data_IF_885142388312
#
_entry.id   IF_885142388312
#
_cell.length_a   1.000
_cell.length_b   1.000
_cell.length_c   1.000
_cell.angle_alpha   90.00
_cell.angle_beta   90.00
_cell.angle_gamma   90.00
#
_symmetry.space_group_name_H-M   'P 1'
#
loop_
_entity.id
_entity.type
_entity.pdbx_description
1 polymer ?
#
# COMPACT_ATOMS: atom_id res chain seq x y z
N UNK A 1 -0.82 -25.77 -11.08
CA UNK A 1 0.21 -24.15 -10.78
C UNK A 1 1.20 -24.68 -10.12
N UNK A 2 1.99 -24.94 -11.31
CA UNK A 2 3.43 -24.77 -10.95
C UNK A 2 4.28 -23.65 -10.19
N UNK A 3 4.36 -23.66 -9.23
CA UNK A 3 5.29 -23.05 -8.12
C UNK A 3 6.32 -22.13 -9.65
N UNK A 4 6.49 -21.18 -8.81
CA UNK A 4 7.85 -20.55 -8.65
C UNK A 4 8.93 -21.06 -8.36
N UNK A 5 10.50 -21.00 -9.26
CA UNK A 5 11.31 -21.96 -8.25
C UNK A 5 12.05 -21.13 -7.47
N UNK A 6 11.65 -21.81 -5.94
CA UNK A 6 12.84 -21.27 -4.95
C UNK A 6 14.12 -20.89 -5.47
N UNK A 7 15.01 -20.27 -5.27
CA UNK A 7 16.04 -19.32 -5.16
C UNK A 7 17.54 -20.56 -5.40
N UNK A 8 17.10 -21.72 -4.37
CA UNK A 8 17.52 -22.86 -4.11
C UNK A 8 17.65 -23.82 -5.39
N UNK A 9 16.41 -23.39 -6.16
CA UNK A 9 16.44 -23.95 -7.88
C UNK A 9 17.62 -22.81 -8.74
N UNK A 10 17.68 -22.28 -8.86
CA UNK A 10 17.65 -21.04 -9.72
C UNK A 10 19.20 -21.64 -10.27
N UNK A 11 20.01 -21.50 -11.51
CA UNK A 11 21.28 -21.57 -12.25
C UNK A 11 22.23 -20.97 -11.39
N UNK A 12 23.73 -21.45 -11.18
CA UNK A 12 24.45 -21.27 -10.06
C UNK A 12 24.78 -19.64 -10.49
N UNK A 13 24.83 -19.20 -11.59
CA UNK A 13 25.24 -17.86 -12.10
C UNK A 13 24.23 -16.92 -11.40
N UNK A 14 22.93 -17.29 -11.66
CA UNK A 14 22.15 -16.38 -10.98
C UNK A 14 22.12 -16.40 -9.52
N UNK A 15 22.47 -17.34 -8.87
CA UNK A 15 22.55 -17.33 -7.62
C UNK A 15 23.70 -16.30 -7.10
N UNK A 16 24.41 -16.70 -7.84
CA UNK A 16 25.91 -16.13 -7.43
C UNK A 16 25.38 -14.59 -8.00
N UNK A 17 24.92 -14.40 -8.69
CA UNK A 17 24.71 -13.12 -9.40
C UNK A 17 23.28 -12.09 -8.40
N UNK A 18 22.82 -12.95 -8.11
CA UNK A 18 21.66 -12.54 -7.26
C UNK A 18 22.02 -12.26 -5.16
N UNK A 19 23.21 -13.03 -4.73
CA UNK A 19 23.65 -12.42 -3.76
C UNK A 19 24.96 -11.57 -3.69
N UNK A 20 25.67 -11.23 -4.98
CA UNK A 20 26.47 -10.27 -5.33
C UNK A 20 25.64 -9.31 -5.30
N UNK A 21 24.52 -8.87 -6.10
CA UNK A 21 23.64 -7.45 -5.76
C UNK A 21 22.85 -6.94 -4.43
N UNK A 22 23.45 -8.04 -3.67
CA UNK A 22 22.63 -7.73 -2.12
C UNK A 22 23.44 -7.50 -1.14
N UNK A 23 24.92 -8.03 -1.43
CA UNK A 23 25.88 -8.35 -0.32
C UNK A 23 25.70 -6.66 0.40
N UNK A 24 26.01 -6.65 1.30
CA UNK A 24 26.30 -5.76 2.50
C UNK A 24 27.99 -5.34 2.48
N UNK A 25 28.43 -4.48 2.19
CA UNK A 25 30.16 -4.19 2.12
C UNK A 25 30.48 -3.99 3.44
N UNK A 26 31.61 -4.56 3.97
CA UNK A 26 32.74 -3.83 5.22
C UNK A 26 33.32 -2.84 4.56
N UNK A 27 33.77 -1.89 5.64
CA UNK A 27 34.37 -0.56 5.58
C UNK A 27 35.14 -0.44 4.29
N UNK A 28 35.49 -1.69 3.74
CA UNK A 28 36.87 -1.35 2.59
C UNK A 28 36.30 -2.09 1.24
N UNK A 29 34.89 -2.37 1.30
CA UNK A 29 34.33 -2.98 0.35
C UNK A 29 33.11 -2.22 -0.32
N UNK A 30 33.45 -2.51 -1.63
CA UNK A 30 31.83 -1.44 -2.25
C UNK A 30 30.71 -2.91 -2.07
N UNK A 31 29.85 -1.75 -1.58
CA UNK A 31 27.99 -2.75 -1.18
C UNK A 31 27.69 -3.12 -2.55
N UNK A 32 26.98 -4.28 -2.65
CA UNK A 32 26.01 -4.96 -3.72
C UNK A 32 24.93 -3.54 -4.47
N UNK A 33 24.88 -3.84 -5.60
CA UNK A 33 24.22 -2.55 -6.48
C UNK A 33 23.17 -2.26 -6.06
N UNK A 34 22.37 -3.35 -5.47
CA UNK A 34 20.95 -3.18 -4.93
C UNK A 34 21.01 -3.18 -3.01
N UNK A 35 22.17 -3.14 -2.76
CA UNK A 35 22.27 -3.84 -1.08
C UNK A 35 21.51 -2.29 -0.30
N UNK A 36 21.54 -0.67 -0.95
CA UNK A 36 20.98 0.50 -0.98
C UNK A 36 19.50 0.26 -0.04
N UNK A 37 19.15 -1.08 -1.08
CA UNK A 37 17.59 -1.08 -0.97
C UNK A 37 16.70 -1.78 -0.29
N UNK A 38 15.38 -1.07 0.39
CA UNK A 38 14.61 -1.93 2.04
C UNK A 38 14.46 -3.67 1.56
N UNK A 39 14.43 -4.04 2.06
CA UNK A 39 14.12 -5.73 2.20
C UNK A 39 12.86 -5.91 1.50
N UNK A 40 11.52 -4.96 1.81
CA UNK A 40 10.34 -5.39 0.80
C UNK A 40 10.31 -5.46 -0.47
N UNK A 41 11.80 -4.34 -0.74
CA UNK A 41 11.93 -4.59 -2.71
C UNK A 41 12.85 -5.58 -2.84
N UNK A 42 13.84 -6.40 -2.17
CA UNK A 42 14.03 -7.22 -2.15
C UNK A 42 12.85 -8.71 -2.31
N UNK A 43 11.84 -8.30 -1.50
CA UNK A 43 11.21 -9.41 -1.31
C UNK A 43 10.05 -9.16 -2.72
N UNK A 44 9.81 -8.16 -3.41
CA UNK A 44 9.07 -7.98 -4.40
C UNK A 44 9.89 -8.12 -5.79
N UNK A 45 11.31 -8.47 -5.70
CA UNK A 45 11.89 -8.39 -7.11
C UNK A 45 12.10 -9.94 -7.24
N UNK A 46 12.16 -10.72 -6.10
CA UNK A 46 13.03 -12.09 -5.75
C UNK A 46 11.34 -12.75 -6.85
N UNK A 47 10.34 -12.80 -6.33
CA UNK A 47 9.10 -13.76 -7.23
C UNK A 47 9.44 -13.28 -8.53
N UNK A 48 9.30 -11.82 -9.34
CA UNK A 48 9.52 -11.50 -10.74
C UNK A 48 10.60 -12.09 -11.18
N UNK A 49 11.93 -12.35 -10.70
CA UNK A 49 12.96 -13.09 -11.18
C UNK A 49 13.09 -14.24 -11.85
N UNK A 50 12.14 -15.11 -10.27
CA UNK A 50 12.10 -16.56 -10.04
C UNK A 50 10.92 -16.92 -11.46
N UNK A 51 10.01 -16.14 -11.56
CA UNK A 51 9.16 -16.13 -12.64
C UNK A 51 9.87 -15.93 -14.42
N UNK A 52 10.86 -15.33 -14.31
CA UNK A 52 11.74 -15.20 -15.85
C UNK A 52 12.55 -16.27 -15.59
N UNK A 53 12.79 -16.82 -14.58
CA UNK A 53 13.53 -17.93 -14.76
C UNK A 53 12.96 -19.26 -15.20
N UNK A 54 11.64 -19.27 -14.75
CA UNK A 54 10.64 -20.29 -15.06
C UNK A 54 10.52 -20.10 -16.21
N UNK A 55 10.09 -18.97 -16.52
CA UNK A 55 9.62 -19.41 -17.96
C UNK A 55 10.76 -19.55 -18.92
N UNK A 56 12.27 -19.03 -18.98
CA UNK A 56 13.23 -19.92 -19.70
C UNK A 56 13.49 -21.06 -19.68
N UNK A 57 12.96 -21.88 -18.35
CA UNK A 57 13.01 -23.20 -18.48
C UNK A 57 12.03 -24.00 -19.02
N UNK A 58 11.13 -22.93 -19.37
CA UNK A 58 9.76 -23.94 -20.06
C UNK A 58 9.72 -23.41 -21.78
N UNK A 59 11.00 -22.68 -22.27
CA UNK A 59 10.65 -22.08 -23.60
C UNK A 59 12.15 -21.76 -24.45
N UNK A 60 12.80 -21.79 -23.11
CA UNK A 60 13.95 -21.24 -23.92
C UNK A 60 15.49 -22.32 -23.08
N UNK A 61 15.55 -23.09 -22.97
CA UNK A 61 16.22 -24.18 -21.74
C UNK A 61 17.61 -23.85 -22.00
N UNK A 62 17.74 -23.58 -23.15
CA UNK A 62 19.36 -23.47 -23.87
C UNK A 62 20.18 -22.01 -23.46
N UNK A 63 19.32 -21.14 -23.30
CA UNK A 63 19.59 -19.45 -22.75
C UNK A 63 20.28 -19.66 -21.16
N UNK A 64 19.73 -20.95 -20.61
CA UNK A 64 19.88 -20.51 -19.26
C UNK A 64 21.71 -20.73 -19.28
N UNK A 65 22.37 -21.38 -20.45
CA UNK A 65 24.12 -21.57 -20.02
C UNK A 65 24.29 -20.25 -19.95
N UNK A 66 23.76 -19.04 -20.75
CA UNK A 66 24.02 -18.02 -20.71
C UNK A 66 24.24 -17.03 -19.61
N UNK A 67 25.59 -15.96 -19.55
CA UNK A 67 25.16 -15.03 -18.46
C UNK A 67 24.01 -14.53 -18.33
N UNK A 68 23.66 -14.18 -16.83
CA UNK A 68 21.84 -13.66 -16.42
C UNK A 68 21.66 -12.60 -17.51
N UNK A 69 22.66 -11.71 -17.86
CA UNK A 69 22.57 -10.69 -18.88
C UNK A 69 21.97 -10.55 -19.89
N UNK A 70 23.02 -11.63 -20.59
CA UNK A 70 22.83 -11.84 -21.90
C UNK A 70 21.32 -12.56 -22.41
N UNK A 71 20.61 -12.81 -21.49
CA UNK A 71 19.72 -13.71 -21.09
C UNK A 71 18.20 -12.49 -21.86
N UNK A 72 18.70 -11.44 -21.02
CA UNK A 72 17.31 -10.53 -21.82
C UNK A 72 17.32 -9.48 -22.94
N UNK A 73 17.39 -10.09 -23.71
CA UNK A 73 17.24 -9.94 -25.90
C UNK A 73 16.03 -9.57 -25.46
N UNK A 74 16.06 -8.05 -26.34
CA UNK A 74 14.35 -7.88 -27.29
C UNK A 74 13.37 -9.00 -27.55
N UNK A 75 14.25 -10.02 -28.33
CA UNK A 75 12.81 -10.87 -28.79
C UNK A 75 12.96 -11.86 -27.87
N UNK A 76 13.52 -12.45 -27.13
CA UNK A 76 13.10 -12.74 -25.44
C UNK A 76 12.00 -12.28 -24.75
N UNK A 77 12.56 -11.13 -24.15
CA UNK A 77 11.52 -10.55 -23.77
C UNK A 77 10.32 -9.83 -24.65
N UNK A 78 10.35 -10.08 -25.12
CA UNK A 78 8.94 -9.93 -26.37
C UNK A 78 8.28 -11.44 -26.47
N UNK A 79 8.67 -12.14 -26.82
CA UNK A 79 8.22 -13.72 -26.24
C UNK A 79 7.81 -13.91 -24.88
N UNK A 80 8.60 -13.45 -23.82
CA UNK A 80 7.81 -13.68 -22.65
C UNK A 80 6.51 -12.98 -22.31
N UNK A 81 6.97 -11.31 -22.83
CA UNK A 81 5.90 -11.01 -22.92
C UNK A 81 4.19 -11.26 -23.23
N UNK A 82 4.03 -11.91 -24.79
CA UNK A 82 3.43 -12.43 -25.37
C UNK A 82 2.47 -13.87 -24.39
N UNK A 83 3.51 -14.15 -23.90
CA UNK A 83 2.96 -15.47 -22.78
C UNK A 83 2.06 -14.80 -21.04
N UNK A 84 2.17 -13.30 -21.14
CA UNK A 84 1.73 -12.41 -20.73
C UNK A 84 0.69 -11.81 -20.66
N UNK A 85 0.16 -12.12 -22.02
CA UNK A 85 -1.15 -11.32 -22.19
C UNK A 85 -2.25 -11.64 -21.39
N UNK A 86 -2.87 -12.94 -21.05
CA UNK A 86 -3.58 -12.76 -19.79
C UNK A 86 -3.61 -12.19 -18.63
N UNK A 87 -2.89 -11.46 -18.37
CA UNK A 87 -2.38 -10.57 -17.42
C UNK A 87 -2.62 -8.96 -17.41
N UNK A 88 -3.17 -7.79 -16.91
CA UNK A 88 -3.31 -6.69 -17.34
C UNK A 88 -1.75 -5.81 -17.38
N UNK A 89 -1.91 -5.00 -18.18
CA UNK A 89 -0.94 -4.30 -18.53
C UNK A 89 0.07 -3.23 -17.69
N UNK A 90 -0.30 -3.31 -16.51
CA UNK A 90 0.65 -2.53 -15.24
C UNK A 90 1.11 -4.26 -14.36
N UNK A 91 0.43 -5.02 -14.33
CA UNK A 91 1.28 -6.56 -14.11
C UNK A 91 2.47 -6.80 -15.04
N UNK A 92 2.40 -6.93 -16.37
CA UNK A 92 3.36 -7.12 -17.37
C UNK A 92 4.10 -6.32 -17.36
N UNK A 93 4.22 -4.60 -17.24
CA UNK A 93 5.15 -3.77 -16.39
C UNK A 93 5.74 -3.73 -15.34
N UNK A 94 5.10 -4.32 -14.69
CA UNK A 94 5.71 -5.01 -13.26
C UNK A 94 6.75 -5.82 -13.23
N UNK A 95 6.67 -6.88 -13.98
CA UNK A 95 7.62 -7.81 -14.73
C UNK A 95 8.19 -8.02 -15.15
N UNK A 96 8.33 -7.01 -16.20
CA UNK A 96 9.78 -6.86 -16.90
C UNK A 96 10.60 -5.65 -16.15
N UNK A 97 10.03 -4.62 -15.78
CA UNK A 97 10.55 -3.57 -14.93
C UNK A 97 11.61 -4.36 -13.67
N UNK A 98 11.20 -5.94 -13.16
CA UNK A 98 11.60 -6.28 -12.11
C UNK A 98 12.37 -6.67 -12.07
N UNK A 99 12.60 -7.46 -13.57
CA UNK A 99 13.56 -8.25 -14.11
C UNK A 99 14.97 -7.37 -14.70
N UNK A 100 14.47 -6.61 -15.42
CA UNK A 100 15.18 -5.35 -16.15
C UNK A 100 16.31 -4.59 -14.89
N UNK A 101 15.53 -4.46 -13.93
CA UNK A 101 15.99 -3.77 -12.81
C UNK A 101 17.38 -4.75 -12.44
N UNK A 102 17.03 -5.67 -12.08
CA UNK A 102 17.98 -6.71 -11.44
C UNK A 102 19.33 -6.76 -12.61
N UNK A 103 19.01 -7.33 -13.69
CA UNK A 103 19.76 -7.34 -14.74
C UNK A 103 20.47 -5.84 -15.29
N UNK A 104 19.78 -4.93 -15.18
CA UNK A 104 20.71 -3.79 -15.13
C UNK A 104 21.80 -3.51 -14.27
N UNK A 105 21.36 -3.37 -13.20
CA UNK A 105 22.15 -3.72 -11.96
C UNK A 105 23.82 -4.69 -11.75
N UNK A 106 23.09 -5.57 -12.72
CA UNK A 106 24.62 -7.06 -12.57
C UNK A 106 25.14 -6.50 -13.92
N UNK A 107 25.09 -5.87 -14.66
CA UNK A 107 25.62 -5.53 -15.53
C UNK A 107 25.30 -3.98 -16.80
N UNK A 108 26.04 -2.89 -15.60
CA UNK A 108 25.66 -1.74 -15.76
C UNK A 108 26.44 -0.87 -16.82
N UNK A 109 27.40 -2.11 -17.27
CA UNK A 109 28.50 -2.03 -18.07
C UNK A 109 27.37 -1.68 -20.11
N UNK A 110 26.51 -2.60 -19.89
CA UNK A 110 25.76 -3.22 -21.13
C UNK A 110 25.15 -2.26 -21.89
N UNK A 111 24.92 -2.33 -22.81
CA UNK A 111 24.01 -1.31 -23.53
C UNK A 111 22.23 -1.93 -23.24
N UNK A 112 21.69 -0.95 -22.20
CA UNK A 112 20.15 -1.69 -22.48
C UNK A 112 19.89 -0.68 -22.82
N UNK A 113 19.77 0.33 -24.01
CA UNK A 113 18.90 0.83 -25.01
C UNK A 113 17.27 0.50 -25.22
N UNK A 114 17.65 -0.71 -25.85
CA UNK A 114 16.59 -1.66 -26.44
C UNK A 114 14.88 -1.64 -25.25
N UNK A 115 16.12 -2.60 -24.26
CA UNK A 115 15.18 -2.49 -23.06
C UNK A 115 14.56 -1.95 -22.39
N UNK A 116 15.10 -0.78 -22.49
CA UNK A 116 14.52 0.63 -21.50
C UNK A 116 13.47 0.95 -22.68
N UNK A 117 13.48 1.45 -23.64
CA UNK A 117 12.53 1.29 -25.31
C UNK A 117 11.39 0.72 -24.93
N UNK A 118 11.70 -0.73 -24.66
CA UNK A 118 10.59 -1.60 -24.79
C UNK A 118 9.74 -1.37 -23.51
N UNK A 119 10.74 -0.71 -21.97
CA UNK A 119 9.95 -0.74 -21.03
C UNK A 119 9.07 0.47 -21.09
N UNK A 120 9.48 1.54 -22.03
CA UNK A 120 9.10 2.87 -22.24
C UNK A 120 7.72 2.41 -23.16
N UNK A 121 7.36 1.77 -23.82
CA UNK A 121 6.24 1.31 -24.26
C UNK A 121 5.80 1.01 -23.61
N UNK A 122 5.56 -0.14 -22.55
CA UNK A 122 5.07 -0.84 -21.31
C UNK A 122 4.53 -0.15 -20.40
N UNK A 123 5.26 1.23 -20.25
CA UNK A 123 4.41 2.17 -19.24
C UNK A 123 3.67 3.48 -19.52
N UNK A 124 4.04 3.65 -21.40
CA UNK A 124 2.40 4.25 -21.98
C UNK A 124 1.17 2.87 -22.11
N UNK A 125 1.42 1.80 -22.48
CA UNK A 125 0.41 1.16 -22.54
C UNK A 125 -0.03 0.29 -21.15
N UNK A 126 0.66 0.69 -19.96
CA UNK A 126 -0.01 0.66 -18.60
C UNK A 126 -0.80 1.82 -18.11
N UNK A 127 -0.55 2.85 -18.86
CA UNK A 127 -0.82 4.59 -18.56
C UNK A 127 -1.00 4.60 -16.58
N UNK A 128 -2.00 4.53 -16.37
CA UNK A 128 -1.98 5.11 -14.78
C UNK A 128 -2.83 3.87 -14.17
N UNK A 129 -2.73 2.77 -14.97
CA UNK A 129 -3.29 1.47 -14.23
C UNK A 129 -5.00 1.66 -14.94
N UNK A 130 -5.48 0.47 -14.37
CA UNK A 130 -6.87 0.54 -14.59
C UNK A 130 -7.98 1.51 -13.16
N UNK A 131 -8.06 2.56 -13.90
CA UNK A 131 -9.12 3.80 -12.66
C UNK A 131 -10.22 3.10 -12.32
N UNK A 132 -11.01 2.04 -13.18
CA UNK A 132 -12.28 1.52 -12.74
C UNK A 132 -12.28 1.15 -11.65
N UNK A 133 -11.39 0.74 -11.12
CA UNK A 133 -10.85 0.16 -9.79
C UNK A 133 -11.37 0.96 -8.61
N UNK A 134 -11.23 2.10 -9.38
CA UNK A 134 -11.53 3.10 -7.92
C UNK A 134 -13.01 3.92 -7.97
N UNK A 135 -13.71 3.50 -8.99
CA UNK A 135 -14.81 4.09 -9.47
C UNK A 135 -15.93 3.85 -8.90
N UNK A 136 -16.66 4.87 -8.20
CA UNK A 136 -17.58 4.96 -7.39
C UNK A 136 -16.96 4.19 -6.00
N UNK A 137 -16.10 3.92 -5.42
CA UNK A 137 -15.44 3.72 -4.63
C UNK A 137 -14.91 4.26 -3.15
N UNK A 138 -14.39 6.14 -3.65
CA UNK A 138 -14.35 6.66 -3.29
C UNK A 138 -15.36 7.68 -1.95
N UNK A 139 -15.42 7.44 -0.64
CA UNK A 139 -16.14 8.00 -0.01
C UNK A 139 -15.33 9.16 0.32
N UNK A 140 -16.14 9.98 0.94
CA UNK A 140 -15.65 11.40 1.58
C UNK A 140 -14.68 10.39 3.17
N UNK A 141 -13.48 11.59 3.57
CA UNK A 141 -13.21 11.31 4.83
C UNK A 141 -14.23 11.59 5.41
N UNK A 142 -14.99 12.83 5.98
CA UNK A 142 -16.47 13.07 6.94
C UNK A 142 -17.23 11.37 6.82
N UNK A 143 -17.84 10.59 5.90
CA UNK A 143 -18.45 9.50 6.29
C UNK A 143 -17.84 8.85 6.52
N UNK A 144 -16.53 8.34 6.39
CA UNK A 144 -15.50 7.21 6.92
C UNK A 144 -15.17 7.27 8.15
N UNK A 145 -15.36 8.53 9.09
CA UNK A 145 -14.97 9.45 9.98
C UNK A 145 -16.67 8.82 10.48
N UNK A 146 -17.68 9.47 10.35
CA UNK A 146 -18.72 9.13 11.07
C UNK A 146 -19.28 7.43 11.08
N UNK A 147 -18.74 6.91 10.43
CA UNK A 147 -18.80 5.05 10.47
C UNK A 147 -17.76 4.71 11.28
N UNK A 148 -16.77 4.94 11.05
CA UNK A 148 -15.89 4.63 12.37
C UNK A 148 -16.59 5.16 13.63
N UNK A 149 -16.52 5.89 13.87
CA UNK A 149 -17.60 6.94 15.14
C UNK A 149 -18.57 5.18 15.36
N UNK A 150 -19.59 5.78 14.79
CA UNK A 150 -20.85 5.00 15.13
C UNK A 150 -20.37 3.15 15.43
N UNK A 151 -19.34 2.94 14.75
CA UNK A 151 -19.23 1.37 14.69
C UNK A 151 -18.69 0.93 16.29
N UNK A 152 -17.39 2.22 16.55
CA UNK A 152 -16.67 2.23 18.05
C UNK A 152 -17.63 2.48 19.05
N UNK A 153 -18.93 3.23 18.96
CA UNK A 153 -19.85 3.87 19.76
C UNK A 153 -20.98 3.18 20.11
N UNK A 154 -21.69 3.42 19.26
CA UNK A 154 -23.17 3.05 19.62
C UNK A 154 -23.43 1.22 19.30
N UNK A 155 -22.80 1.02 18.08
CA UNK A 155 -22.92 -0.56 17.43
C UNK A 155 -22.14 -1.39 18.37
N UNK A 156 -20.73 -0.66 19.16
CA UNK A 156 -19.68 -1.22 20.10
C UNK A 156 -20.73 -1.57 21.26
N UNK A 157 -21.15 -0.80 22.07
CA UNK A 157 -22.40 -0.78 22.87
C UNK A 157 -23.28 -1.89 23.18
N UNK A 158 -24.42 -2.00 21.53
CA UNK A 158 -25.56 -2.72 21.38
C UNK A 158 -24.62 -4.27 21.55
N UNK A 159 -23.40 -4.69 21.05
CA UNK A 159 -22.85 -6.36 20.83
C UNK A 159 -23.14 -7.09 22.23
N UNK A 160 -24.32 -8.00 22.27
CA UNK A 160 -23.84 -8.66 23.24
C UNK A 160 -23.01 -9.26 23.88
N UNK A 161 -21.88 -9.74 23.28
CA UNK A 161 -20.50 -10.23 24.10
C UNK A 161 -19.61 -9.12 24.70
N UNK A 162 -19.09 -9.17 25.47
CA UNK A 162 -17.98 -8.26 26.00
C UNK A 162 -16.89 -8.16 24.87
N UNK A 163 -16.89 -9.65 24.18
CA UNK A 163 -15.57 -9.73 23.02
C UNK A 163 -15.94 -9.06 21.75
N UNK A 164 -17.08 -9.06 21.63
CA UNK A 164 -17.76 -8.58 20.22
C UNK A 164 -17.91 -7.05 20.52
N UNK A 165 -18.00 -5.75 21.80
CA UNK A 165 -17.89 -5.01 22.40
C UNK A 165 -16.65 -4.37 21.77
N UNK A 166 -15.33 -5.15 22.26
CA UNK A 166 -14.44 -4.36 22.02
C UNK A 166 -13.80 -4.50 21.18
N UNK A 167 -14.52 -6.12 19.77
CA UNK A 167 -13.42 -6.00 18.46
C UNK A 167 -14.14 -4.74 17.54
N UNK A 168 -15.85 -4.78 18.02
CA UNK A 168 -16.27 -3.46 17.28
C UNK A 168 -15.42 -1.98 17.71
N UNK A 169 -15.34 -1.45 19.29
CA UNK A 169 -14.77 -0.55 19.61
C UNK A 169 -13.03 -0.18 18.78
N UNK A 170 -12.13 -1.06 18.75
CA UNK A 170 -10.80 -1.65 18.25
C UNK A 170 -11.18 -1.18 16.16
N UNK A 171 -12.21 -2.10 15.81
CA UNK A 171 -12.06 -2.13 14.37
C UNK A 171 -12.80 -0.72 14.00
N UNK A 172 -13.94 0.31 14.81
CA UNK A 172 -14.18 1.37 14.55
C UNK A 172 -12.95 3.00 14.74
N UNK A 173 -12.22 2.52 15.73
CA UNK A 173 -11.27 3.36 16.39
C UNK A 173 -10.57 3.45 14.93
N UNK A 174 -9.74 2.01 14.35
CA UNK A 174 -9.05 2.01 13.31
C UNK A 174 -9.68 3.06 12.07
N UNK A 175 -11.11 2.46 11.22
CA UNK A 175 -11.30 3.20 10.28
C UNK A 175 -11.47 4.69 10.99
N UNK A 176 -11.69 5.22 12.21
CA UNK A 176 -12.08 6.11 12.28
C UNK A 176 -11.00 7.44 12.59
N UNK A 177 -9.52 6.50 12.76
CA UNK A 177 -8.39 7.47 12.48
C UNK A 177 -7.84 7.10 11.73
N UNK A 178 -8.27 6.31 10.51
CA UNK A 178 -7.88 6.38 9.15
C UNK A 178 -8.38 7.55 8.48
N UNK A 179 -9.87 7.44 8.80
CA UNK A 179 -10.30 8.20 7.66
C UNK A 179 -10.18 10.23 7.82
N UNK A 180 -8.91 10.52 9.43
CA UNK A 180 -8.61 11.78 9.59
C UNK A 180 -7.01 11.84 9.42
N UNK A 181 -6.59 10.54 9.74
CA UNK A 181 -5.12 10.15 9.57
C UNK A 181 -4.59 9.40 8.83
N UNK A 182 -4.62 9.57 7.48
CA UNK A 182 -4.66 8.10 6.62
C UNK A 182 -3.46 7.65 6.57
N UNK A 183 -2.55 6.96 7.00
CA UNK A 183 -1.44 6.47 7.31
C UNK A 183 -1.39 5.37 6.17
N UNK A 184 0.09 5.70 6.01
CA UNK A 184 0.24 4.12 5.22
C UNK A 184 -0.11 2.44 5.74
N UNK A 185 -0.39 1.66 5.00
CA UNK A 185 -0.70 0.66 5.78
C UNK A 185 0.27 -0.23 6.56
N UNK A 186 1.46 -0.05 6.44
CA UNK A 186 2.75 -0.30 6.83
C UNK A 186 2.45 0.21 8.23
N UNK A 187 2.71 1.74 7.84
CA UNK A 187 3.08 2.26 8.98
C UNK A 187 1.91 2.05 10.29
N UNK A 188 0.93 2.02 9.58
CA UNK A 188 -0.42 2.10 10.53
C UNK A 188 -0.51 0.55 11.61
N UNK A 189 -0.12 -0.37 10.73
CA UNK A 189 -0.13 -1.79 11.16
C UNK A 189 1.32 -1.42 12.44
N UNK A 190 2.12 -0.90 12.31
CA UNK A 190 3.77 -1.27 13.06
C UNK A 190 3.57 0.00 13.90
N UNK A 191 2.88 0.65 14.29
CA UNK A 191 1.83 1.31 15.21
C UNK A 191 1.96 0.70 17.10
N UNK A 192 2.87 1.60 17.44
CA UNK A 192 3.47 0.72 19.01
C UNK A 192 3.36 2.00 19.87
N UNK A 193 2.84 1.56 21.27
CA UNK A 193 2.71 2.51 22.23
C UNK A 193 3.84 2.81 22.81
N UNK A 194 4.23 3.50 23.64
CA UNK A 194 5.35 4.40 23.58
C UNK A 194 6.27 4.31 23.28
N UNK A 195 6.90 4.01 21.63
CA UNK A 195 7.50 4.38 20.74
C UNK A 195 6.96 4.94 19.75
N UNK A 196 5.91 4.89 19.02
CA UNK A 196 5.09 5.69 18.06
C UNK A 196 3.92 5.89 18.32
N UNK A 197 3.26 5.86 19.10
CA UNK A 197 2.08 6.26 20.16
C UNK A 197 2.35 6.76 21.38
N UNK A 198 2.09 8.13 21.67
CA UNK A 198 2.21 8.67 23.19
C UNK A 198 1.38 9.01 23.85
N UNK A 199 0.84 8.48 24.64
CA UNK A 199 -0.61 9.12 25.11
C UNK A 199 -0.58 9.36 26.46
N UNK A 200 -0.97 11.20 26.58
CA UNK A 200 -0.93 12.19 27.97
C UNK A 200 -1.93 12.19 28.46
N UNK A 201 -2.50 13.02 29.37
CA UNK A 201 -3.59 12.70 29.91
C UNK A 201 -4.70 14.05 29.07
N UNK A 202 -3.63 14.88 28.60
CA UNK A 202 -4.95 15.44 27.40
C UNK A 202 -4.77 15.19 25.94
N UNK A 203 -3.72 14.64 25.01
CA UNK A 203 -3.75 14.22 24.16
C UNK A 203 -2.98 12.83 23.51
N UNK A 204 -2.98 12.19 22.44
CA UNK A 204 -2.30 11.34 21.89
C UNK A 204 -1.60 11.81 20.90
N UNK A 205 -0.02 11.32 20.76
CA UNK A 205 0.60 11.67 19.66
C UNK A 205 1.35 10.73 18.88
N UNK A 206 0.99 10.56 17.70
CA UNK A 206 1.52 9.52 16.79
C UNK A 206 3.05 10.03 15.81
N UNK A 207 4.18 9.60 16.48
CA UNK A 207 5.37 9.99 15.71
C UNK A 207 6.06 8.80 15.09
N UNK A 208 5.86 8.96 13.67
CA UNK A 208 6.78 7.93 12.62
C UNK A 208 7.97 8.04 12.30
N UNK A 209 8.93 7.29 13.15
CA UNK A 209 10.59 7.50 12.22
C UNK A 209 10.39 7.19 11.09
N UNK A 210 11.76 7.44 10.47
CA UNK A 210 12.10 7.47 8.96
C UNK A 210 11.94 5.92 8.44
N UNK A 211 12.38 4.47 9.06
CA UNK A 211 11.82 3.49 8.52
C UNK A 211 10.76 3.21 8.78
N UNK A 212 9.97 3.69 9.61
CA UNK A 212 8.10 3.31 9.49
C UNK A 212 7.58 4.36 8.32
N UNK A 213 8.28 5.19 7.63
CA UNK A 213 8.16 6.01 6.26
C UNK A 213 8.27 5.67 5.06
N UNK A 214 7.68 5.42 4.37
CA UNK A 214 8.01 5.08 2.59
C UNK A 214 9.34 6.45 2.13
N UNK A 215 9.20 7.12 2.73
CA UNK A 215 10.05 8.44 1.89
C UNK A 215 10.93 8.64 2.63
N UNK A 216 11.43 7.75 4.19
CA UNK A 216 12.80 8.03 4.84
C UNK A 216 12.58 9.69 5.67
N UNK A 217 11.27 9.77 5.76
CA UNK A 217 11.24 11.51 6.63
C UNK A 217 10.41 11.04 8.05
N UNK A 218 10.83 11.51 8.78
CA UNK A 218 10.26 11.11 10.28
C UNK A 218 9.05 12.34 9.81
N UNK A 219 7.66 11.81 11.07
CA UNK A 219 6.24 12.67 10.77
C UNK A 219 5.79 12.31 11.97
N UNK A 220 5.06 13.38 12.54
CA UNK A 220 4.46 13.72 13.84
C UNK A 220 3.40 14.38 13.63
N UNK A 221 2.31 13.58 14.27
CA UNK A 221 0.91 15.24 14.65
C UNK A 221 0.32 14.69 16.08
N UNK A 222 -0.59 15.30 16.58
CA UNK A 222 -1.81 14.80 17.10
C UNK A 222 -2.48 14.25 16.98
N UNK A 223 -3.31 13.31 17.30
CA UNK A 223 -4.46 12.77 17.02
C UNK A 223 -5.79 13.96 16.92
N UNK A 224 -6.57 13.76 16.42
CA UNK A 224 -7.60 14.89 16.17
C UNK A 224 -8.74 14.44 17.21
N UNK A 225 -8.99 15.96 17.85
CA UNK A 225 -10.15 15.36 18.96
C UNK A 225 -11.48 14.93 18.93
N UNK A 226 -11.43 15.22 17.02
CA UNK A 226 -12.98 13.83 16.64
C UNK A 226 -12.74 12.40 16.63
N UNK A 227 -11.52 12.35 17.00
CA UNK A 227 -11.23 10.26 17.37
C UNK A 227 -10.53 10.19 18.84
N UNK A 228 -9.43 10.92 18.84
CA UNK A 228 -9.06 11.09 20.03
C UNK A 228 -9.90 10.32 21.24
N UNK A 229 -11.31 10.31 21.49
CA UNK A 229 -12.07 9.51 22.66
C UNK A 229 -11.90 8.05 22.45
N UNK A 230 -12.06 8.34 21.23
CA UNK A 230 -12.58 6.68 20.84
C UNK A 230 -11.34 6.05 20.41
N UNK A 231 -9.82 6.58 19.79
CA UNK A 231 -8.84 5.82 20.37
C UNK A 231 -8.33 5.32 21.71
N UNK A 232 -8.57 6.60 22.93
CA UNK A 232 -8.01 6.58 23.93
C UNK A 232 -9.12 5.39 24.64
N UNK A 233 -10.43 5.44 24.84
CA UNK A 233 -11.36 4.65 24.84
C UNK A 233 -10.72 3.16 24.17
N UNK A 234 -10.21 2.77 23.32
CA UNK A 234 -9.52 1.45 22.64
C UNK A 234 -8.42 0.86 22.94
N UNK A 235 -7.07 2.43 23.74
CA UNK A 235 -6.25 2.04 24.60
C UNK A 235 -6.49 1.33 25.92
N UNK A 236 -7.17 1.98 26.40
CA UNK A 236 -7.26 1.94 27.94
C UNK A 236 -7.93 1.30 28.50
N UNK A 237 -9.53 0.69 27.54
CA UNK A 237 -10.10 -0.66 27.77
C UNK A 237 -10.18 -1.82 26.65
N UNK A 238 -10.27 -1.85 25.46
CA UNK A 238 -10.49 -2.61 24.56
C UNK A 238 -9.20 -3.44 24.45
N UNK A 239 -7.86 -2.77 24.30
CA UNK A 239 -6.75 -3.27 23.80
C UNK A 239 -6.14 -4.08 25.09
N UNK A 240 -6.76 -3.51 26.81
CA UNK A 240 -5.78 -4.81 27.46
C UNK A 240 -6.83 -5.87 27.82
N UNK A 241 -8.15 -5.58 27.48
CA UNK A 241 -8.80 -6.61 27.77
C UNK A 241 -8.92 -7.99 26.66
N UNK A 242 -8.53 -7.24 24.97
CA UNK A 242 -8.22 -8.22 24.35
C UNK A 242 -6.55 -9.20 24.38
N UNK A 243 -5.94 -8.24 24.86
CA UNK A 243 -4.73 -8.88 25.25
C UNK A 243 -4.41 -9.80 26.47
N UNK A 244 -5.20 -9.22 27.52
CA UNK A 244 -5.16 -10.55 28.71
C UNK A 244 -6.13 -12.08 28.03
N UNK A 245 -7.03 -11.72 27.06
CA UNK A 245 -7.87 -12.91 26.44
C UNK A 245 -6.77 -13.96 26.21
N UNK A 246 -5.54 -13.57 25.54
CA UNK A 246 -4.38 -14.65 24.99
C UNK A 246 -3.09 -14.79 25.66
N UNK A 247 -3.47 -14.00 26.95
CA UNK A 247 -2.02 -13.56 27.43
C UNK A 247 -0.54 -13.26 26.63
N UNK A 248 -1.26 -12.24 25.83
CA UNK A 248 0.02 -11.26 25.04
C UNK A 248 0.35 -10.47 26.02
N UNK A 249 1.99 -9.94 25.82
CA UNK A 249 2.81 -9.23 26.23
C UNK A 249 3.51 -8.54 25.44
N UNK A 250 3.22 -7.60 24.54
CA UNK A 250 3.89 -6.50 23.52
C UNK A 250 3.01 -5.09 23.28
N UNK A 251 3.59 -4.28 23.14
CA UNK A 251 3.16 -2.71 22.80
C UNK A 251 2.86 -2.59 21.53
N UNK A 252 2.32 -3.35 20.68
CA UNK A 252 1.69 -2.58 19.52
C UNK A 252 0.58 -2.39 19.40
N UNK A 253 -0.27 -1.37 18.85
CA UNK A 253 -1.70 -0.38 18.98
C UNK A 253 -2.46 -1.59 18.90
N UNK A 254 -2.68 -2.07 17.43
CA UNK A 254 -3.60 -3.10 17.04
C UNK A 254 -3.61 -4.28 17.11
N UNK A 255 -4.17 -5.05 17.92
CA UNK A 255 -4.10 -6.42 18.01
C UNK A 255 -5.68 -6.95 18.12
N UNK A 256 -5.26 -8.63 17.95
CA UNK A 256 -6.32 -9.51 17.48
C UNK A 256 -7.40 -9.74 18.92
N UNK A 257 -8.37 -11.07 18.36
CA UNK A 257 -9.38 -11.59 18.93
C UNK A 257 -8.57 -11.84 20.49
N UNK A 258 -7.58 -12.09 20.67
CA UNK A 258 -6.49 -12.84 21.87
C UNK A 258 -5.67 -12.01 21.55
N UNK A 259 -5.27 -10.85 21.54
CA UNK A 259 -3.98 -10.11 21.55
C UNK A 259 -3.56 -10.06 20.56
N UNK A 260 -3.20 -11.37 19.60
CA UNK A 260 -1.89 -11.63 19.03
C UNK A 260 -1.86 -10.41 17.99
N UNK A 261 -0.34 -10.00 17.50
CA UNK A 261 -0.06 -8.57 16.05
C UNK A 261 -0.83 -9.61 15.22
N UNK A 262 -1.40 -8.32 14.70
CA UNK A 262 -2.27 -8.38 13.31
C UNK A 262 -1.12 -7.93 12.53
N UNK A 263 -1.22 -8.85 11.20
CA UNK A 263 -0.66 -8.07 9.81
C UNK A 263 -1.23 -7.03 9.67
N UNK A 264 -0.51 -6.78 8.08
CA UNK A 264 -0.93 -5.86 7.43
C UNK A 264 -1.96 -6.05 6.10
N UNK A 265 -2.15 -7.76 5.75
CA UNK A 265 -2.84 -7.79 5.14
C UNK A 265 -4.07 -8.14 6.03
N UNK A 266 -4.13 -8.38 6.98
CA UNK A 266 -5.57 -8.82 8.03
C UNK A 266 -6.10 -7.73 8.63
N UNK A 267 -5.46 -6.36 8.76
CA UNK A 267 -6.26 -5.32 9.22
C UNK A 267 -6.68 -4.75 7.36
N UNK A 268 -5.61 -4.99 6.30
CA UNK A 268 -6.60 -4.23 5.19
C UNK A 268 -7.84 -5.41 4.51
N UNK A 269 -7.24 -6.71 5.20
CA UNK A 269 -9.18 -7.51 4.59
C UNK A 269 -10.04 -7.17 5.74
N UNK A 270 -9.59 -6.67 6.87
CA UNK A 270 -10.98 -6.45 8.09
C UNK A 270 -11.66 -5.40 7.69
N UNK A 271 -10.48 -4.23 7.44
CA UNK A 271 -11.47 -2.83 6.90
C UNK A 271 -11.93 -3.05 5.87
N UNK A 272 -11.37 -3.45 4.79
CA UNK A 272 -12.78 -4.04 3.78
C UNK A 272 -13.96 -4.55 3.79
N UNK A 273 -14.08 -5.87 4.59
CA UNK A 273 -15.01 -6.27 5.23
C UNK A 273 -15.71 -5.59 5.50
N UNK A 274 -15.52 -4.40 6.76
CA UNK A 274 -16.11 -4.15 7.01
C UNK A 274 -17.22 -2.66 6.68
N UNK A 275 -16.18 -1.99 5.56
CA UNK A 275 -16.37 -1.29 5.02
C UNK A 275 -17.98 -1.26 3.80
N UNK A 276 -17.32 -2.59 3.34
CA UNK A 276 -18.48 -3.14 2.64
C UNK A 276 -19.24 -4.00 3.25
N UNK A 277 -19.61 -3.94 4.37
CA UNK A 277 -20.52 -4.44 5.26
C UNK A 277 -21.54 -3.42 5.59
N UNK A 278 -21.34 -2.26 5.92
CA UNK A 278 -21.62 -1.06 6.56
C UNK A 278 -22.17 -0.13 4.97
N UNK A 279 -21.33 -0.28 3.67
CA UNK A 279 -21.59 0.84 3.16
C UNK A 279 -21.95 0.04 1.52
N UNK A 280 -22.07 -1.04 1.37
CA UNK A 280 -22.11 -1.71 0.31
C UNK A 280 -20.74 -1.67 -0.51
N UNK A 281 -19.89 -0.77 -0.35
CA UNK A 281 -18.70 -0.54 -1.14
C UNK A 281 -17.27 -0.87 -0.11
N UNK A 282 -16.51 -2.04 -0.65
CA UNK A 282 -14.90 -2.00 0.26
C UNK A 282 -14.42 -0.96 -0.11
N UNK A 283 -13.93 -0.63 1.03
CA UNK A 283 -13.01 0.81 0.88
C UNK A 283 -11.54 0.46 1.64
N UNK A 284 -10.25 -0.32 1.28
CA UNK A 284 -9.57 -0.51 1.43
C UNK A 284 -8.66 0.61 2.22
N UNK A 285 -7.33 0.73 3.23
CA UNK A 285 -6.77 1.73 4.08
C UNK A 285 -6.04 2.68 2.73
N UNK A 286 -5.84 1.91 1.39
CA UNK A 286 -5.26 3.06 0.04
C UNK A 286 -6.39 3.89 -0.29
N UNK A 287 -7.12 4.16 -0.06
CA UNK A 287 -8.96 4.53 -0.49
C UNK A 287 -8.88 5.46 0.35
N UNK A 288 -8.50 5.26 1.91
CA UNK A 288 -8.90 6.51 2.88
C UNK A 288 -8.08 7.61 2.74
N UNK A 289 -6.76 7.03 2.41
CA UNK A 289 -5.68 8.43 1.05
C UNK A 289 -6.15 8.76 0.56
N UNK A 290 -6.69 8.05 -0.92
CA UNK A 290 -7.48 8.70 -2.00
C UNK A 290 -8.83 9.58 -1.29
N UNK A 291 -9.44 9.18 -0.87
CA UNK A 291 -10.65 10.13 0.32
C UNK A 291 -10.12 11.40 0.77
N UNK A 292 -9.16 11.39 1.77
CA UNK A 292 -8.29 12.18 2.14
C UNK A 292 -7.92 13.52 1.44
N UNK A 293 -7.33 12.98 0.07
CA UNK A 293 -7.06 13.85 -1.04
C UNK A 293 -7.88 14.44 -1.73
N UNK A 294 -9.15 13.75 -1.72
CA UNK A 294 -10.57 14.02 -2.99
C UNK A 294 -11.00 15.59 -1.59
N UNK A 295 -10.63 15.09 -0.50
CA UNK A 295 -11.78 15.67 0.48
C UNK A 295 -11.02 16.93 0.56
N UNK A 296 -9.88 17.16 0.71
CA UNK A 296 -8.90 18.60 0.95
C UNK A 296 -8.93 18.87 -0.46
N UNK A 297 -9.00 18.72 -1.52
CA UNK A 297 -8.95 19.66 -2.59
C UNK A 297 -10.34 20.14 -2.63
N UNK A 298 -11.21 19.58 -1.87
CA UNK A 298 -12.96 19.96 -2.30
C UNK A 298 -12.92 21.21 -1.23
N UNK A 299 -12.27 21.16 -0.10
CA UNK A 299 -12.28 21.70 0.86
C UNK A 299 -12.18 22.98 0.65
N UNK A 300 -10.64 22.95 0.10
CA UNK A 300 -10.10 24.48 -0.16
C UNK A 300 -8.74 24.76 -1.67
N UNK A 301 -9.04 25.33 -2.64
CA UNK A 301 -8.13 24.70 -3.65
C UNK A 301 -6.68 25.01 -3.09
N UNK A 302 -6.31 25.71 -2.28
CA UNK A 302 -5.11 26.51 -1.54
C UNK A 302 -4.84 25.31 -0.14
N UNK A 303 -5.69 24.69 0.00
CA UNK A 303 -5.25 23.26 0.67
C UNK A 303 -4.27 22.07 0.06
N UNK A 304 -4.49 22.72 -1.39
CA UNK A 304 -3.37 21.37 -1.87
C UNK A 304 -2.33 21.89 -1.53
N UNK A 305 -1.61 22.13 -0.77
CA UNK A 305 0.00 22.76 -0.66
C UNK A 305 0.10 21.20 1.19
N UNK A 306 -1.12 21.28 1.82
CA UNK A 306 -1.42 20.98 2.80
C UNK A 306 -1.77 19.18 2.87
N UNK A 307 -1.83 18.96 1.39
CA UNK A 307 -1.70 17.41 1.27
C UNK A 307 -0.60 16.70 1.39
N UNK A 308 0.71 17.48 1.55
CA UNK A 308 1.87 16.72 1.03
C UNK A 308 2.34 16.76 2.60
N UNK A 309 2.00 17.39 3.83
CA UNK A 309 2.94 17.20 4.92
C UNK A 309 1.28 15.93 5.70
N UNK A 310 0.19 15.88 5.07
CA UNK A 310 -0.71 15.09 5.73
C UNK A 310 -0.78 13.79 4.96
N UNK A 311 0.14 13.76 3.80
CA UNK A 311 -0.18 12.20 3.19
C UNK A 311 1.40 12.30 2.89
N UNK A 312 2.22 12.53 3.12
CA UNK A 312 3.54 12.52 3.49
C UNK A 312 4.25 11.60 2.43
N UNK A 313 4.21 12.81 1.11
CA UNK A 313 3.78 12.66 -0.55
C UNK A 313 5.73 13.28 -0.81
N UNK A 314 6.47 12.54 -1.03
CA UNK A 314 7.56 12.67 -1.81
C UNK A 314 7.84 13.47 -2.71
N UNK A 315 6.63 13.69 -3.73
CA UNK A 315 6.73 13.88 -5.02
C UNK A 315 5.39 15.36 -5.60
N UNK A 316 5.66 16.67 -5.90
CA UNK A 316 4.11 17.62 -6.21
C UNK A 316 3.97 16.54 -7.00
N UNK A 317 3.85 16.00 -7.87
CA UNK A 317 3.16 15.16 -8.88
C UNK A 317 2.30 14.10 -8.52
N UNK A 318 2.47 13.92 -7.41
CA UNK A 318 1.51 12.96 -6.68
C UNK A 318 0.43 13.72 -5.84
N UNK A 319 0.71 14.73 -5.27
CA UNK A 319 -0.66 15.61 -4.99
C UNK A 319 -1.26 16.26 -6.49
N UNK A 320 -0.71 16.70 -7.52
CA UNK A 320 -1.34 17.54 -8.74
C UNK A 320 -2.33 16.04 -9.10
N UNK A 321 -1.57 14.91 -9.24
CA UNK A 321 -2.56 14.40 -9.03
C UNK A 321 -4.11 13.53 -8.77
N UNK A 322 -3.58 13.92 -7.42
CA UNK A 322 -4.93 14.03 -6.47
C UNK A 322 -6.03 14.89 -6.84
N UNK A 323 -5.21 16.27 -7.08
CA UNK A 323 -6.28 17.09 -7.41
C UNK A 323 -6.90 17.22 -9.19
N UNK A 324 -6.29 16.56 -9.89
CA UNK A 324 -6.94 16.33 -11.21
C UNK A 324 -8.04 15.33 -11.35
N UNK A 325 -7.78 14.21 -10.28
CA UNK A 325 -8.87 13.00 -10.51
C UNK A 325 -10.26 13.70 -9.20
N UNK A 326 -10.11 14.37 -8.75
CA UNK A 326 -11.05 15.35 -7.70
C UNK A 326 -11.81 16.05 -8.61
N UNK A 327 -10.74 16.65 -9.95
CA UNK A 327 -11.97 17.69 -10.67
C UNK A 327 -12.81 17.11 -11.45
N UNK A 328 -12.23 15.97 -11.63
CA UNK A 328 -12.67 14.77 -12.55
C UNK A 328 -14.13 14.44 -12.06
N UNK A 329 -14.01 14.03 -10.74
CA UNK A 329 -15.20 13.37 -10.21
C UNK A 329 -16.12 14.68 -10.12
N UNK A 330 -15.90 15.80 -9.20
CA UNK A 330 -16.69 17.03 -9.65
C UNK A 330 -17.63 17.15 -10.70
N UNK A 331 -16.77 17.74 -11.78
CA UNK A 331 -17.73 17.70 -13.48
C UNK A 331 -18.32 16.54 -13.11
N UNK A 332 -17.99 14.52 -12.90
CA UNK A 332 -18.92 14.11 -13.72
C UNK A 332 -20.23 14.29 -12.47
N UNK A 333 -20.22 14.31 -11.32
CA UNK A 333 -21.42 14.57 -10.45
C UNK A 333 -21.99 15.64 -10.23
N UNK A 334 -21.33 17.41 -11.06
CA UNK A 334 -22.08 18.58 -10.89
C UNK A 334 -23.32 17.99 -12.41
N UNK A 335 -22.72 17.10 -13.37
CA UNK A 335 -23.25 17.36 -14.74
C UNK A 335 -24.65 15.97 -14.22
N UNK A 336 -24.27 15.12 -13.40
CA UNK A 336 -25.37 13.95 -12.69
C UNK A 336 -26.19 14.89 -12.61
N UNK A 337 -26.17 16.14 -11.08
CA UNK A 337 -27.31 16.57 -10.82
C UNK A 337 -27.78 17.52 -11.41
N UNK A 338 -26.80 18.44 -12.47
CA UNK A 338 -27.84 18.94 -13.32
C UNK A 338 -28.87 18.14 -14.40
N UNK A 339 -28.17 17.01 -14.87
CA UNK A 339 -29.39 16.33 -15.56
C UNK A 339 -30.45 15.65 -14.58
N UNK A 340 -30.39 15.34 -12.82
CA UNK A 340 -31.09 15.54 -12.40
C UNK A 340 -32.13 16.30 -11.74
N UNK A 341 -31.72 17.11 -11.90
CA UNK A 341 -32.53 18.62 -11.90
C UNK A 341 -33.55 18.81 -13.18
N UNK A 342 -32.86 18.77 -14.75
CA UNK A 342 -33.72 18.93 -15.81
C UNK A 342 -34.57 17.71 -15.76
N UNK A 343 -34.74 16.68 -15.39
CA UNK A 343 -35.68 15.71 -15.04
C UNK A 343 -36.45 15.77 -14.21
N UNK A 344 -36.22 16.59 -13.33
CA UNK A 344 -37.63 16.43 -12.43
C UNK A 344 -38.60 18.14 -12.83
N UNK A 345 -37.83 19.15 -13.75
CA UNK A 345 -38.50 20.16 -14.15
C UNK A 345 -39.25 20.20 -15.54
N UNK A 346 -39.22 18.78 -16.18
CA UNK A 346 -39.95 18.29 -17.37
C UNK A 346 -40.77 17.39 -16.97
N UNK A 347 -41.33 16.84 -15.72
CA UNK A 347 -42.43 16.29 -14.58
C UNK A 347 -43.82 17.09 -14.19
#
# INVERSE_FOLDING_TARGET
MTFNPPRAEWPSSDKVMWQTLWSDAGPLDDPGPLAHLRQTTHNSLEPRYARWIKWLRAHDVASLNLHPADRATVSRLQKWLATLEHTRPMTRLSYIDGVLRILVAAAPEMDWSLQRRLLDGLRRAAGRGDQSRKSGRVLSSAVLLQLGLNHAGPYSEAAATPLERKKRLRDGAMIALLAVLPMRRRSFCELALDRSVHVDGARILICLSEDMTKTAVSWETAVPHQVEPTLRRYIEDARPFLMSRGDQHHDILWVGKKGEIIGQNYIGSRIGKLTKRLTGKRVSPHLFRDAAATTMVRTSPQASRLIQPVLAHSSPRTAERHYIHAQTIDAGRDYASLIGKLKKDTR
#
